data_IF_615833674412
#
_entry.id   IF_615833674412
#
_cell.length_a   1.000
_cell.length_b   1.000
_cell.length_c   1.000
_cell.angle_alpha   90.00
_cell.angle_beta   90.00
_cell.angle_gamma   90.00
#
_symmetry.space_group_name_H-M   'P 1'
#
loop_
_entity.id
_entity.type
_entity.pdbx_description
1 polymer ?
#
# COMPACT_ATOMS: atom_id res chain seq x y z
N UNK A 1 6.63 8.53 -31.91
CA UNK A 1 6.73 9.10 -31.07
C UNK A 1 8.17 8.94 -30.47
N UNK A 2 8.20 10.52 -30.59
CA UNK A 2 10.13 10.77 -30.62
C UNK A 2 10.68 10.58 -29.11
N UNK A 3 11.30 9.59 -28.88
CA UNK A 3 12.26 9.44 -27.57
C UNK A 3 13.01 10.46 -27.11
N UNK A 4 13.22 11.89 -28.03
CA UNK A 4 13.92 12.88 -27.51
C UNK A 4 13.40 13.93 -27.37
N UNK A 5 12.12 13.70 -26.91
CA UNK A 5 11.41 14.88 -26.30
C UNK A 5 11.90 15.19 -24.80
N UNK A 6 12.70 16.21 -24.84
CA UNK A 6 13.35 16.75 -22.97
C UNK A 6 12.29 17.37 -22.28
N UNK A 7 11.49 17.05 -21.11
CA UNK A 7 10.97 17.29 -20.34
C UNK A 7 10.80 17.85 -19.20
N UNK A 8 10.67 18.52 -18.52
CA UNK A 8 11.13 19.41 -16.97
C UNK A 8 11.28 18.28 -16.07
N UNK A 9 12.13 18.11 -15.30
CA UNK A 9 12.19 17.00 -14.16
C UNK A 9 11.87 18.19 -13.12
N UNK A 10 11.79 17.10 -11.68
CA UNK A 10 11.14 18.13 -10.40
C UNK A 10 12.47 18.17 -9.49
N UNK A 11 13.42 18.22 -9.85
CA UNK A 11 14.85 18.15 -9.67
C UNK A 11 15.50 19.38 -10.27
N UNK A 12 15.92 20.42 -9.33
CA UNK A 12 17.00 21.85 -9.69
C UNK A 12 18.22 21.00 -9.64
N UNK A 13 19.27 21.20 -10.34
CA UNK A 13 20.66 21.99 -9.54
C UNK A 13 21.48 22.54 -8.72
N UNK A 14 22.24 22.37 -7.84
CA UNK A 14 22.64 23.39 -7.18
C UNK A 14 22.79 24.87 -7.34
N UNK A 15 22.79 25.19 -9.08
CA UNK A 15 22.85 26.89 -9.65
C UNK A 15 21.19 26.62 -9.36
N UNK A 16 20.37 26.08 -8.97
CA UNK A 16 18.89 26.32 -9.28
C UNK A 16 18.14 26.04 -10.27
N UNK A 17 19.12 25.44 -11.17
CA UNK A 17 18.12 25.34 -13.17
C UNK A 17 17.44 24.26 -12.53
N UNK A 18 16.68 23.86 -13.63
CA UNK A 18 15.75 23.02 -13.40
C UNK A 18 16.15 21.93 -14.79
N UNK A 19 16.69 20.47 -14.05
CA UNK A 19 17.24 19.51 -14.43
C UNK A 19 15.88 18.81 -15.89
N UNK A 20 16.30 18.62 -17.05
CA UNK A 20 15.04 18.45 -18.63
C UNK A 20 15.46 16.86 -18.37
N UNK A 21 14.96 16.05 -18.52
CA UNK A 21 15.28 14.85 -18.76
C UNK A 21 14.54 14.32 -19.68
N UNK A 22 14.65 12.80 -20.49
CA UNK A 22 13.67 12.70 -21.61
C UNK A 22 12.29 12.51 -20.95
N UNK A 23 11.44 12.62 -22.00
CA UNK A 23 9.95 11.75 -21.66
C UNK A 23 10.13 10.40 -21.65
N UNK A 24 11.12 9.64 -21.87
CA UNK A 24 10.29 7.74 -21.48
C UNK A 24 10.77 7.82 -20.61
N UNK A 25 12.18 8.39 -19.51
CA UNK A 25 12.73 8.25 -18.58
C UNK A 25 11.54 8.91 -17.30
N UNK A 26 10.94 9.55 -17.81
CA UNK A 26 10.13 10.31 -16.63
C UNK A 26 9.02 9.70 -16.35
N UNK A 27 8.20 8.86 -17.80
CA UNK A 27 7.16 7.76 -17.83
C UNK A 27 7.60 6.80 -16.83
N UNK A 28 9.23 6.01 -17.71
CA UNK A 28 9.21 4.75 -16.27
C UNK A 28 8.97 5.28 -15.13
N UNK A 29 10.03 6.13 -14.61
CA UNK A 29 10.12 6.34 -12.77
C UNK A 29 9.00 6.51 -12.41
N UNK A 30 7.55 6.88 -13.09
CA UNK A 30 6.34 7.68 -12.90
C UNK A 30 5.60 6.25 -12.64
N UNK A 31 5.88 5.15 -13.38
CA UNK A 31 5.39 4.12 -13.76
C UNK A 31 5.69 3.15 -12.69
N UNK A 32 6.96 2.73 -12.79
CA UNK A 32 7.82 1.88 -11.97
C UNK A 32 7.02 1.77 -10.25
N UNK A 33 6.93 2.82 -9.39
CA UNK A 33 6.52 2.79 -8.35
C UNK A 33 5.55 2.31 -7.61
N UNK A 34 5.05 1.25 -8.17
CA UNK A 34 3.59 1.00 -8.02
C UNK A 34 3.95 -0.44 -6.75
N UNK A 35 5.19 -1.36 -7.26
CA UNK A 35 5.56 -2.17 -6.57
C UNK A 35 6.28 -1.77 -5.29
N UNK A 36 6.95 -0.79 -5.33
CA UNK A 36 7.76 -0.45 -3.97
C UNK A 36 7.23 0.12 -2.96
N UNK A 37 5.89 0.90 -3.81
CA UNK A 37 4.86 1.47 -3.01
C UNK A 37 3.95 0.46 -2.01
N UNK A 38 3.92 -1.05 -2.90
CA UNK A 38 2.88 -1.61 -2.21
C UNK A 38 3.79 -2.26 -1.31
N UNK A 39 5.32 -2.47 -1.59
CA UNK A 39 6.11 -3.74 -0.83
C UNK A 39 6.52 -2.52 0.67
N UNK A 40 6.27 -1.35 0.68
CA UNK A 40 6.69 -0.28 1.66
C UNK A 40 5.64 -0.66 2.56
N UNK A 41 4.03 0.15 1.89
CA UNK A 41 3.22 0.07 3.01
C UNK A 41 2.61 -1.40 3.16
N UNK A 42 3.51 -2.55 2.95
CA UNK A 42 2.90 -4.19 3.82
C UNK A 42 4.25 -4.04 4.65
N UNK A 43 5.21 -3.70 4.78
CA UNK A 43 6.08 -3.43 5.76
C UNK A 43 6.47 -2.77 6.92
N UNK A 44 5.92 -1.85 6.26
CA UNK A 44 5.15 -1.02 7.95
C UNK A 44 4.23 -1.45 8.76
N UNK A 45 3.74 -2.24 8.50
CA UNK A 45 2.97 -3.13 9.72
C UNK A 45 3.18 -4.78 9.17
N UNK A 46 4.27 -5.43 9.23
CA UNK A 46 4.50 -6.56 9.00
C UNK A 46 3.89 -7.70 9.96
N UNK A 47 3.34 -8.27 9.19
CA UNK A 47 2.56 -9.78 10.70
C UNK A 47 3.26 -10.38 10.84
N UNK A 48 4.64 -10.73 9.77
CA UNK A 48 5.49 -11.88 10.39
C UNK A 48 6.35 -12.35 11.34
N UNK A 49 6.19 -13.48 11.99
CA UNK A 49 6.69 -13.45 13.45
C UNK A 49 7.71 -14.39 12.74
N UNK A 50 8.77 -14.85 13.81
CA UNK A 50 9.86 -16.19 14.23
C UNK A 50 8.73 -17.23 13.62
N UNK A 51 9.48 -17.96 13.29
CA UNK A 51 8.92 -19.38 12.72
C UNK A 51 9.98 -20.33 12.36
N UNK A 52 9.67 -21.89 12.29
CA UNK A 52 10.67 -22.50 11.42
C UNK A 52 10.12 -23.00 10.48
N UNK A 53 8.38 -22.66 10.12
CA UNK A 53 7.59 -22.85 9.34
C UNK A 53 7.39 -21.94 8.03
N UNK A 54 7.92 -22.38 6.80
CA UNK A 54 8.50 -21.63 6.08
C UNK A 54 7.16 -20.94 5.51
N UNK A 55 6.03 -22.22 4.92
CA UNK A 55 4.54 -21.60 4.52
C UNK A 55 3.47 -20.33 5.29
N UNK A 56 4.21 -20.40 6.48
CA UNK A 56 3.04 -19.64 7.36
C UNK A 56 3.60 -18.60 7.35
N UNK A 57 4.80 -17.87 6.86
CA UNK A 57 5.64 -16.63 6.75
C UNK A 57 4.66 -16.09 5.21
N UNK A 58 4.69 -16.77 4.14
CA UNK A 58 3.97 -16.82 2.77
C UNK A 58 2.58 -16.47 3.13
N UNK A 59 1.74 -17.49 3.81
CA UNK A 59 0.57 -17.06 4.11
C UNK A 59 0.37 -15.79 4.96
N UNK A 60 0.97 -15.79 6.05
CA UNK A 60 0.63 -14.21 6.80
C UNK A 60 1.02 -12.96 5.95
N UNK A 61 1.85 -13.18 5.04
CA UNK A 61 2.17 -12.13 4.34
C UNK A 61 1.57 -11.77 3.17
N UNK A 62 1.13 -12.50 2.25
CA UNK A 62 -0.39 -12.60 1.80
C UNK A 62 -1.25 -11.64 2.31
N UNK A 63 -1.84 -12.94 3.10
CA UNK A 63 -2.97 -12.08 3.77
C UNK A 63 -3.45 -11.03 4.34
N UNK A 64 -2.24 -10.85 5.60
CA UNK A 64 -2.35 -9.84 6.77
C UNK A 64 -1.65 -8.44 5.81
N UNK A 65 -0.75 -8.80 4.41
CA UNK A 65 0.36 -7.76 3.78
C UNK A 65 -0.30 -7.33 2.85
N UNK A 66 -0.32 -8.34 1.49
CA UNK A 66 -1.21 -7.68 0.24
C UNK A 66 -2.31 -7.69 0.18
N UNK A 67 -3.21 -8.82 0.76
CA UNK A 67 -4.76 -8.23 0.90
C UNK A 67 -5.25 -7.39 1.58
N UNK A 68 -4.83 -6.97 2.37
CA UNK A 68 -4.73 -5.93 3.56
C UNK A 68 -4.79 -3.99 2.78
N UNK A 69 -3.63 -4.50 2.13
CA UNK A 69 -3.06 -3.34 1.24
C UNK A 69 -4.47 -2.89 -0.11
N UNK A 70 -3.95 -4.18 -0.53
CA UNK A 70 -5.11 -4.22 -1.61
C UNK A 70 -7.04 -3.99 -1.12
N UNK A 71 -7.03 -4.49 -0.20
CA UNK A 71 -8.64 -4.00 0.30
C UNK A 71 -8.63 -2.20 1.25
N UNK A 72 -7.50 -1.68 1.64
CA UNK A 72 -7.30 -0.33 1.25
C UNK A 72 -7.68 0.41 0.22
N UNK A 73 -6.85 -0.36 -0.24
CA UNK A 73 -7.14 0.54 -2.02
C UNK A 73 -8.18 0.39 -2.59
N UNK A 74 -8.86 -0.30 -2.59
CA UNK A 74 -10.53 -0.71 -2.96
C UNK A 74 -11.08 0.33 -1.97
N UNK A 75 -11.05 0.13 -0.53
CA UNK A 75 -12.17 0.61 0.41
C UNK A 75 -12.05 2.05 -0.32
N UNK A 76 -10.38 2.97 -0.29
CA UNK A 76 -10.77 4.60 -0.70
C UNK A 76 -10.98 4.54 -2.08
N UNK A 77 -10.97 3.78 -3.07
CA UNK A 77 -11.45 4.17 -4.56
C UNK A 77 -12.83 3.91 -4.34
N UNK A 78 -13.70 2.87 -3.98
CA UNK A 78 -14.89 3.04 -4.29
C UNK A 78 -16.01 3.28 -2.83
N UNK A 79 -15.60 4.17 -2.15
CA UNK A 79 -16.57 4.95 -0.25
C UNK A 79 -16.32 6.47 -0.87
N UNK A 80 -17.56 6.51 -1.56
CA UNK A 80 -18.13 7.53 -2.41
C UNK A 80 -18.41 8.38 -0.94
N UNK A 81 -17.84 9.41 -0.78
CA UNK A 81 -17.90 10.75 0.36
C UNK A 81 -17.15 10.44 1.76
N UNK A 82 -16.03 9.21 1.67
CA UNK A 82 -15.51 8.95 3.23
C UNK A 82 -14.21 9.34 3.16
N UNK A 83 -14.29 9.78 4.20
CA UNK A 83 -12.41 10.55 5.13
C UNK A 83 -11.68 9.51 4.08
N UNK A 84 -10.85 9.17 3.53
CA UNK A 84 -10.19 8.26 3.00
C UNK A 84 -9.14 7.85 4.64
N UNK A 85 -9.29 6.44 4.75
CA UNK A 85 -8.47 6.09 5.23
C UNK A 85 -6.57 6.04 5.43
N UNK A 86 -6.72 5.76 6.31
CA UNK A 86 -4.86 5.37 6.24
C UNK A 86 -4.73 3.95 6.52
N UNK A 87 -3.51 3.46 6.76
CA UNK A 87 -3.35 1.96 7.10
C UNK A 87 -3.91 1.77 8.07
N UNK A 88 -3.02 2.64 9.58
CA UNK A 88 -3.58 2.20 10.89
C UNK A 88 -4.82 2.46 11.38
N UNK A 89 -5.68 3.39 10.72
CA UNK A 89 -7.04 3.60 11.16
C UNK A 89 -7.93 1.95 10.25
N UNK A 90 -7.67 1.93 9.23
CA UNK A 90 -8.27 0.57 8.80
C UNK A 90 -7.94 -0.27 9.20
N UNK A 91 -6.58 -0.77 9.63
CA UNK A 91 -6.45 -2.04 10.30
C UNK A 91 -7.40 -2.06 11.76
N UNK A 92 -7.19 -1.04 12.11
CA UNK A 92 -8.28 -0.81 13.69
C UNK A 92 -9.40 -0.76 13.37
N UNK A 93 -10.07 -0.51 12.58
CA UNK A 93 -11.63 -0.95 12.36
C UNK A 93 -11.80 -2.40 11.95
N UNK A 94 -10.51 -3.03 10.74
CA UNK A 94 -10.79 -4.21 10.66
C UNK A 94 -11.13 -5.21 12.17
N UNK A 95 -9.92 -5.02 12.97
CA UNK A 95 -9.92 -5.12 14.25
C UNK A 95 -10.96 -5.23 15.40
N UNK A 96 -11.63 -4.25 15.62
CA UNK A 96 -12.70 -3.80 16.00
C UNK A 96 -13.70 -4.85 15.31
N UNK A 97 -14.03 -4.20 14.10
CA UNK A 97 -15.74 -5.27 13.64
C UNK A 97 -14.93 -6.96 13.49
N UNK A 98 -13.88 -7.55 13.74
CA UNK A 98 -13.44 -8.95 13.87
C UNK A 98 -13.75 -9.32 15.54
N UNK A 99 -13.30 -8.33 15.85
CA UNK A 99 -13.53 -8.55 18.23
C UNK A 99 -14.90 -8.97 18.32
N UNK A 100 -15.56 -7.88 17.92
CA UNK A 100 -17.17 -7.21 18.03
C UNK A 100 -17.89 -8.76 17.27
N UNK A 101 -17.61 -9.28 16.33
CA UNK A 101 -18.12 -10.37 15.57
C UNK A 101 -18.26 -11.44 16.74
N UNK A 102 -17.21 -11.60 17.44
CA UNK A 102 -16.49 -12.71 17.90
C UNK A 102 -17.93 -13.11 19.72
N UNK A 103 -17.74 -11.72 20.08
CA UNK A 103 -18.39 -11.34 20.98
C UNK A 103 -20.06 -11.66 21.08
N UNK A 104 -20.65 -11.83 19.59
CA UNK A 104 -21.65 -11.87 19.15
C UNK A 104 -22.04 -13.16 19.16
N UNK A 105 -20.85 -14.31 18.69
CA UNK A 105 -21.02 -15.53 18.52
C UNK A 105 -20.92 -16.62 19.69
N UNK A 106 -20.26 -15.49 21.00
CA UNK A 106 -20.24 -16.07 22.39
C UNK A 106 -21.50 -16.09 23.03
N UNK A 107 -22.39 -15.25 22.61
CA UNK A 107 -23.84 -14.83 23.09
C UNK A 107 -24.56 -16.02 22.99
N UNK A 108 -24.25 -16.37 21.86
CA UNK A 108 -25.45 -17.20 21.12
C UNK A 108 -25.18 -18.69 21.58
N UNK A 109 -24.08 -19.11 22.46
CA UNK A 109 -23.77 -20.35 22.70
C UNK A 109 -23.74 -20.84 24.44
N UNK A 110 -24.41 -19.78 25.25
CA UNK A 110 -25.26 -20.37 26.16
C UNK A 110 -27.27 -20.08 25.99
#
# INVERSE_FOLDING_TARGET
EDVSTLVTSKKTTKRGEVVMKPSCVMAYNAAKKGVDFSDQMSSYYTPIRKTLIWYKKVALDLLLGTCVVNALVLHNKYSLNQKKFCMLTFREKILRNLLEGENVGALVQT
#
